data_IF_344219620011
#
_entry.id   IF_344219620011
#
_cell.length_a   1.000
_cell.length_b   1.000
_cell.length_c   1.000
_cell.angle_alpha   90.00
_cell.angle_beta   90.00
_cell.angle_gamma   90.00
#
_symmetry.space_group_name_H-M   'P 1'
#
loop_
_entity.id
_entity.type
_entity.pdbx_description
1 polymer ?
#
# COMPACT_ATOMS: atom_id res chain seq x y z
N UNK A 1 -2.61 11.42 11.91
CA UNK A 1 -1.39 11.38 12.88
C UNK A 1 -1.33 12.50 14.02
N UNK A 2 -2.23 13.62 13.68
CA UNK A 2 -2.06 15.19 14.02
C UNK A 2 -2.51 14.80 15.75
N UNK A 3 -3.34 13.78 16.24
CA UNK A 3 -4.06 13.46 17.67
C UNK A 3 -3.22 12.15 18.37
N UNK A 4 -2.07 11.88 17.76
CA UNK A 4 -1.00 10.60 18.06
C UNK A 4 -0.26 11.23 19.56
N UNK A 5 -0.77 11.17 20.58
CA UNK A 5 -0.12 11.82 21.78
C UNK A 5 0.68 10.72 22.62
N UNK A 6 -0.13 9.16 22.42
CA UNK A 6 0.69 7.76 23.31
C UNK A 6 1.37 6.45 22.33
N UNK A 7 2.00 5.93 23.34
CA UNK A 7 2.64 5.21 22.04
C UNK A 7 1.42 3.82 21.74
N UNK A 8 0.37 3.83 22.41
CA UNK A 8 -0.49 3.15 22.33
C UNK A 8 -1.70 3.60 21.17
N UNK A 9 -1.86 5.26 21.27
CA UNK A 9 -3.03 5.50 19.73
C UNK A 9 -1.87 5.64 19.29
N UNK A 10 -0.45 5.56 18.90
CA UNK A 10 0.52 5.40 17.93
C UNK A 10 0.48 3.89 17.28
N UNK A 11 0.13 2.83 17.71
CA UNK A 11 0.20 2.01 17.61
C UNK A 11 -1.38 1.54 16.82
N UNK A 12 -2.03 1.93 17.67
CA UNK A 12 -3.48 1.85 17.09
C UNK A 12 -3.83 2.38 15.95
N UNK A 13 -3.11 3.97 15.53
CA UNK A 13 -3.51 4.01 14.14
C UNK A 13 -2.91 3.16 13.01
N UNK A 14 -1.50 2.97 13.62
CA UNK A 14 -0.39 2.52 12.21
C UNK A 14 -1.12 0.59 12.58
N UNK A 15 -1.88 -0.04 13.56
CA UNK A 15 -2.36 -0.99 13.36
C UNK A 15 -3.62 -0.99 12.15
N UNK A 16 -4.11 0.28 11.86
CA UNK A 16 -5.30 -0.31 11.20
C UNK A 16 -4.88 -0.05 9.47
N UNK A 17 -3.70 0.14 9.25
CA UNK A 17 -3.04 -0.02 8.16
C UNK A 17 -3.09 -1.84 7.74
N UNK A 18 -2.11 -2.38 8.83
CA UNK A 18 -1.67 -3.94 8.70
C UNK A 18 -3.20 -4.91 9.09
N UNK A 19 -3.89 -4.04 9.49
CA UNK A 19 -5.52 -5.08 9.58
C UNK A 19 -6.12 -5.17 8.17
N UNK A 20 -5.88 -3.77 7.37
CA UNK A 20 -6.28 -3.84 5.96
C UNK A 20 -5.48 -4.59 5.05
N UNK A 21 -4.41 -4.37 5.81
CA UNK A 21 -3.39 -5.26 4.29
C UNK A 21 -3.67 -7.08 4.77
N UNK A 22 -3.53 -7.71 5.83
CA UNK A 22 -4.04 -8.97 6.39
C UNK A 22 -5.49 -8.68 6.01
N UNK A 23 -6.62 -8.29 5.89
CA UNK A 23 -7.98 -8.75 5.62
C UNK A 23 -7.73 -9.31 4.49
N UNK A 24 -6.85 -8.15 3.51
CA UNK A 24 -7.18 -8.26 1.56
C UNK A 24 -6.06 -9.29 1.54
N UNK A 25 -5.03 -9.81 2.30
CA UNK A 25 -4.32 -11.12 2.01
C UNK A 25 -5.29 -12.74 2.43
N UNK A 26 -5.80 -11.83 3.47
CA UNK A 26 -6.77 -13.61 4.06
C UNK A 26 -8.39 -13.19 2.92
N UNK A 27 -8.55 -12.47 2.30
CA UNK A 27 -9.51 -12.61 1.97
C UNK A 27 -9.85 -13.65 1.03
N UNK A 28 -10.74 -14.74 0.64
CA UNK A 28 -10.96 -15.78 -0.11
C UNK A 28 -11.35 -15.29 -1.73
N UNK A 29 -11.18 -14.20 -2.19
CA UNK A 29 -11.88 -13.44 -3.34
C UNK A 29 -10.43 -12.73 -3.58
N UNK A 30 -10.39 -12.62 -4.81
CA UNK A 30 -9.55 -11.53 -5.65
C UNK A 30 -9.67 -9.97 -5.12
N UNK A 31 -9.07 -8.89 -4.70
CA UNK A 31 -9.22 -7.88 -4.49
C UNK A 31 -8.49 -6.83 -5.84
N UNK A 32 -9.17 -6.11 -6.36
CA UNK A 32 -8.97 -5.58 -7.40
C UNK A 32 -8.66 -4.11 -6.57
N UNK A 33 -7.19 -3.34 -6.89
CA UNK A 33 -7.45 -1.94 -6.56
C UNK A 33 -7.69 -0.64 -8.29
N UNK A 34 -8.22 0.29 -7.87
CA UNK A 34 -8.42 1.24 -8.63
C UNK A 34 -7.65 2.86 -8.06
N UNK A 35 -6.93 3.16 -8.84
CA UNK A 35 -6.20 4.13 -8.84
C UNK A 35 -6.35 5.02 -9.55
N UNK A 36 -6.71 6.58 -9.38
CA UNK A 36 -7.13 7.37 -10.39
C UNK A 36 -5.79 8.53 -10.23
N UNK A 37 -5.48 8.96 -9.15
CA UNK A 37 -4.87 9.82 -9.08
C UNK A 37 -3.38 9.74 -8.01
N UNK A 38 -3.16 10.56 -7.27
CA UNK A 38 -2.06 10.55 -6.40
C UNK A 38 -1.81 9.61 -5.02
N UNK A 39 -1.01 8.47 -4.69
CA UNK A 39 -1.16 7.43 -3.76
C UNK A 39 -0.39 7.98 -2.92
N UNK A 40 -0.18 8.20 -1.48
CA UNK A 40 1.53 8.22 -0.73
C UNK A 40 1.33 7.10 0.67
N UNK A 41 2.27 7.11 1.15
CA UNK A 41 2.31 6.20 1.79
C UNK A 41 1.30 4.80 2.19
N UNK A 42 0.55 5.43 3.38
CA UNK A 42 -0.58 3.81 3.50
C UNK A 42 -1.11 3.97 2.31
N UNK A 43 -1.63 4.62 1.16
CA UNK A 43 -2.10 4.51 -0.01
C UNK A 43 -1.17 3.86 -0.77
N UNK A 44 -0.47 3.90 -1.30
CA UNK A 44 0.54 2.85 -1.85
C UNK A 44 0.84 1.45 -1.31
N UNK A 45 0.51 1.47 -0.02
CA UNK A 45 0.12 0.28 0.97
C UNK A 45 -1.37 -0.50 0.57
N UNK A 46 -1.71 0.07 0.32
CA UNK A 46 -3.41 -0.05 0.19
C UNK A 46 -3.35 -0.45 -1.36
N UNK A 47 -2.96 0.44 -2.25
CA UNK A 47 -2.23 -0.37 -3.82
C UNK A 47 -1.76 -1.47 -4.16
N UNK A 48 -0.60 -1.49 -3.16
CA UNK A 48 0.05 -2.91 -3.34
C UNK A 48 -0.67 -4.18 -2.15
N UNK A 49 -1.49 -4.19 -1.50
CA UNK A 49 -2.32 -5.21 -0.84
C UNK A 49 -3.47 -5.65 -2.06
N UNK A 50 -3.51 -4.97 -3.23
CA UNK A 50 -4.64 -5.69 -4.18
C UNK A 50 -3.63 -6.60 -4.64
N UNK A 51 -4.32 -7.60 -5.41
CA UNK A 51 -4.42 -8.61 -6.50
C UNK A 51 -4.09 -8.38 -7.51
N UNK A 52 -4.99 -7.78 -8.06
CA UNK A 52 -5.13 -6.73 -8.96
C UNK A 52 -4.99 -5.61 -9.33
N UNK A 53 -3.94 -4.41 -10.00
CA UNK A 53 -4.37 -3.20 -9.80
C UNK A 53 -4.27 -2.22 -11.05
N UNK A 54 -5.24 -1.32 -11.14
CA UNK A 54 -5.44 -0.44 -12.22
C UNK A 54 -5.30 0.64 -12.14
N UNK A 55 -5.11 1.68 -12.98
CA UNK A 55 -4.79 2.95 -12.36
C UNK A 55 -4.88 3.85 -14.10
N UNK A 56 -5.11 4.96 -13.52
CA UNK A 56 -4.70 6.46 -14.58
C UNK A 56 -2.90 6.63 -15.09
N UNK A 57 -3.11 7.13 -16.37
CA UNK A 57 -1.67 7.75 -16.30
C UNK A 57 -1.64 9.15 -15.27
N UNK A 58 -2.14 9.49 -14.71
CA UNK A 58 -2.32 10.80 -13.95
C UNK A 58 -1.95 9.67 -12.37
N UNK A 59 -1.83 8.40 -12.15
CA UNK A 59 -1.56 8.13 -10.77
C UNK A 59 -0.26 8.40 -10.96
N UNK A 60 0.73 8.92 -9.56
CA UNK A 60 1.53 8.68 -9.11
C UNK A 60 1.91 8.49 -7.52
N UNK A 61 3.13 7.62 -7.29
CA UNK A 61 2.84 7.56 -6.16
C UNK A 61 4.26 7.70 -5.14
N UNK A 62 4.45 7.83 -3.93
CA UNK A 62 5.70 8.71 -3.07
C UNK A 62 5.33 7.78 -1.53
N UNK A 63 6.48 6.68 -1.34
CA UNK A 63 6.77 6.43 0.31
C UNK A 63 7.35 7.65 1.19
N UNK A 64 6.35 8.71 1.53
CA UNK A 64 7.22 10.04 2.17
C UNK A 64 7.60 9.92 3.21
N UNK A 65 7.27 8.36 4.09
CA UNK A 65 7.32 8.19 6.09
C UNK A 65 8.50 8.30 6.10
N UNK A 66 9.97 8.00 5.62
CA UNK A 66 11.05 9.01 6.22
C UNK A 66 11.47 10.44 5.99
N UNK A 67 10.88 10.48 5.31
CA UNK A 67 11.18 11.95 5.11
C UNK A 67 10.00 13.10 6.07
N UNK A 68 9.24 12.46 7.07
CA UNK A 68 8.99 13.17 8.05
C UNK A 68 9.40 12.24 9.55
N UNK A 69 10.37 11.42 9.34
CA UNK A 69 11.48 10.33 10.58
C UNK A 69 10.52 9.23 11.33
N UNK A 70 9.47 8.71 10.44
CA UNK A 70 8.90 7.52 10.44
C UNK A 70 9.52 6.74 9.37
N UNK A 71 9.43 5.09 9.46
CA UNK A 71 9.41 4.30 8.54
C UNK A 71 8.36 3.70 7.48
N UNK A 72 8.30 3.26 6.02
CA UNK A 72 7.20 3.15 6.02
C UNK A 72 6.84 1.12 6.46
N UNK A 73 7.11 1.06 7.65
CA UNK A 73 7.45 -0.49 8.46
C UNK A 73 6.39 -0.89 8.08
N UNK A 74 4.69 -0.69 8.19
CA UNK A 74 3.82 -1.44 8.04
C UNK A 74 3.31 -1.95 6.47
N UNK A 75 3.79 -1.09 6.02
CA UNK A 75 2.98 -0.70 4.80
C UNK A 75 4.41 -2.08 3.59
N UNK A 76 5.54 -1.29 4.33
CA UNK A 76 6.50 -2.00 3.55
C UNK A 76 6.90 -3.36 2.96
N UNK A 77 6.51 -4.24 3.56
CA UNK A 77 5.67 -5.75 3.08
C UNK A 77 4.93 -6.04 2.10
N UNK A 78 4.13 -5.53 2.01
CA UNK A 78 2.85 -5.63 0.89
C UNK A 78 3.79 -4.97 0.11
N UNK A 79 4.56 -3.49 -0.43
CA UNK A 79 5.12 -3.02 -1.55
C UNK A 79 6.25 -3.49 -1.73
N UNK A 80 7.00 -3.97 -0.94
CA UNK A 80 8.25 -4.90 -1.61
C UNK A 80 8.23 -6.08 -2.09
N UNK A 81 7.06 -7.08 -1.90
CA UNK A 81 6.59 -8.27 -1.83
C UNK A 81 5.98 -7.62 -3.91
N UNK A 82 5.15 -6.85 -3.92
CA UNK A 82 4.36 -6.37 -5.01
C UNK A 82 5.83 -5.66 -5.88
N UNK A 83 6.75 -4.90 -5.39
CA UNK A 83 7.79 -4.13 -6.70
C UNK A 83 9.19 -4.74 -6.51
N UNK A 84 9.20 -5.74 -5.24
CA UNK A 84 11.05 -6.36 -5.26
C UNK A 84 11.82 -5.36 -4.74
N UNK A 85 12.72 -5.66 -3.17
CA UNK A 85 13.48 -5.14 -2.85
C UNK A 85 14.20 -3.48 -3.37
N UNK A 86 14.67 -3.64 -4.61
CA UNK A 86 15.23 -2.86 -5.42
C UNK A 86 14.18 -1.42 -5.65
N UNK A 87 13.19 -1.75 -5.85
CA UNK A 87 12.12 -0.53 -6.38
C UNK A 87 11.53 -0.13 -4.84
N UNK A 88 11.63 -0.79 -3.82
CA UNK A 88 11.42 -0.01 -2.75
C UNK A 88 12.37 -0.06 -1.95
N UNK A 89 13.65 0.01 -2.09
CA UNK A 89 14.50 0.61 -1.39
C UNK A 89 14.60 2.17 -2.10
N UNK A 90 14.78 2.92 -3.68
CA UNK A 90 14.58 3.64 -4.22
C UNK A 90 13.10 4.42 -3.75
N UNK A 91 12.13 4.19 -3.99
CA UNK A 91 11.00 4.87 -3.20
C UNK A 91 11.09 5.15 -1.51
N UNK A 92 11.98 4.10 -0.89
CA UNK A 92 12.09 4.50 0.99
C UNK A 92 13.29 5.33 1.19
N UNK A 93 14.17 4.88 0.47
CA UNK A 93 15.17 6.22 0.66
C UNK A 93 15.07 7.46 -0.20
N UNK A 94 14.63 7.51 -1.63
CA UNK A 94 14.34 8.40 -2.05
C UNK A 94 12.63 9.31 -1.72
N UNK A 95 12.34 9.30 -0.24
CA UNK A 95 11.08 9.53 0.15
C UNK A 95 10.26 10.94 -0.38
N UNK A 96 11.54 12.15 -0.56
CA UNK A 96 10.40 12.94 -1.33
C UNK A 96 9.95 12.70 -3.03
N UNK A 97 10.79 12.17 -3.76
CA UNK A 97 10.37 11.76 -4.69
C UNK A 97 9.23 11.22 -5.34
N UNK A 98 8.17 12.25 -6.76
CA UNK A 98 7.12 11.26 -7.04
C UNK A 98 7.71 10.15 -7.98
N UNK A 99 7.07 8.67 -8.58
CA UNK A 99 7.26 8.16 -9.30
C UNK A 99 5.48 7.63 -9.93
N UNK A 100 5.95 8.22 -11.00
CA UNK A 100 4.51 8.42 -11.90
C UNK A 100 4.16 6.83 -12.24
N UNK A 101 2.82 7.24 -12.86
CA UNK A 101 2.32 5.56 -13.20
C UNK A 101 2.79 4.28 -14.68
N UNK A 102 4.15 5.10 -15.15
CA UNK A 102 4.66 4.17 -15.94
C UNK A 102 5.55 3.31 -15.10
N UNK A 103 6.20 4.20 -14.23
CA UNK A 103 7.45 3.56 -13.48
C UNK A 103 6.87 2.65 -12.32
N UNK A 104 5.34 2.68 -11.75
CA UNK A 104 4.93 1.91 -11.26
C UNK A 104 3.98 0.66 -11.72
N UNK A 105 3.90 0.91 -13.25
CA UNK A 105 3.72 -0.33 -13.83
C UNK A 105 4.60 -0.83 -14.23
N UNK A 106 6.18 -0.84 -14.75
CA UNK A 106 7.31 -1.21 -14.84
C UNK A 106 7.53 -2.16 -13.84
N UNK A 107 7.30 -1.73 -12.53
CA UNK A 107 7.67 -2.12 -11.21
C UNK A 107 6.60 -3.43 -10.93
N UNK A 108 5.51 -3.29 -11.53
CA UNK A 108 4.60 -4.29 -10.97
C UNK A 108 3.87 -3.63 -9.90
N UNK A 109 3.51 -2.44 -9.67
CA UNK A 109 2.40 -1.92 -8.43
C UNK A 109 1.03 -1.69 -9.19
N UNK A 110 1.31 -1.19 -10.47
CA UNK A 110 0.12 -1.32 -11.25
C UNK A 110 0.33 -2.18 -12.37
N UNK A 111 -0.83 -2.88 -12.08
CA UNK A 111 -1.25 -3.81 -13.60
C UNK A 111 -1.45 -3.93 -14.94
N UNK A 112 -2.35 -2.41 -15.27
CA UNK A 112 -2.34 -1.81 -16.27
C UNK A 112 -2.66 -0.79 -15.83
N UNK A 113 -2.59 0.21 -16.99
CA UNK A 113 -2.64 2.22 -16.92
C UNK A 113 -3.02 2.20 -17.82
N UNK A 114 -4.70 3.28 -17.60
CA UNK A 114 -5.21 4.00 -18.45
C UNK A 114 -4.80 5.21 -18.84
N UNK A 115 -5.73 5.77 -20.28
CA UNK A 115 -5.80 7.42 -20.05
C UNK A 115 -6.48 7.97 -19.40
N UNK A 116 -7.82 7.73 -18.97
CA UNK A 116 -9.12 7.95 -18.36
C UNK A 116 -9.49 6.83 -17.57
N UNK A 117 -10.19 7.44 -16.55
CA UNK A 117 -10.92 6.78 -15.20
C UNK A 117 -11.58 6.07 -16.18
N UNK A 118 -12.27 6.90 -17.21
CA UNK A 118 -13.74 5.53 -17.62
C UNK A 118 -13.43 4.37 -18.34
N UNK A 119 -12.13 4.66 -19.33
CA UNK A 119 -11.49 3.35 -19.78
C UNK A 119 -11.02 2.29 -18.88
N UNK A 120 -10.69 2.93 -17.74
CA UNK A 120 -10.14 2.27 -16.81
C UNK A 120 -11.56 1.28 -15.78
N UNK A 121 -12.56 2.21 -15.63
CA UNK A 121 -13.85 1.55 -15.02
C UNK A 121 -14.35 0.26 -15.67
N UNK A 122 -14.06 0.82 -17.61
CA UNK A 122 -14.48 -0.19 -18.16
C UNK A 122 -14.05 -1.57 -18.35
N UNK A 123 -13.02 -1.11 -18.13
CA UNK A 123 -11.67 -2.75 -17.62
C UNK A 123 -12.18 -3.27 -16.67
N UNK A 124 -11.99 -2.58 -15.66
CA UNK A 124 -12.95 -2.97 -14.20
C UNK A 124 -13.66 -4.24 -14.33
N UNK A 125 -14.91 -3.57 -14.96
CA UNK A 125 -15.79 -3.89 -14.85
C UNK A 125 -16.03 -5.64 -15.62
N UNK A 126 -15.56 -5.35 -16.62
CA UNK A 126 -15.11 -6.63 -17.67
C UNK A 126 -14.41 -7.77 -17.02
N UNK A 127 -13.06 -7.51 -16.26
CA UNK A 127 -12.54 -8.34 -15.15
C UNK A 127 -13.27 -9.02 -14.34
N UNK A 128 -14.06 -7.97 -13.43
CA UNK A 128 -15.01 -8.70 -12.89
C UNK A 128 -16.40 -9.59 -13.05
N UNK A 129 -16.74 -8.69 -14.03
CA UNK A 129 -17.89 -9.88 -14.30
C UNK A 129 -16.98 -11.71 -15.23
N UNK A 130 -16.17 -11.77 -15.47
CA UNK A 130 -14.98 -12.64 -15.70
C UNK A 130 -14.96 -13.62 -14.91
N UNK A 131 -14.57 -12.49 -13.67
CA UNK A 131 -13.99 -13.15 -12.49
C UNK A 131 -15.23 -14.39 -11.87
N UNK A 132 -16.49 -13.06 -11.92
CA UNK A 132 -17.56 -13.58 -11.45
C UNK A 132 -18.40 -15.40 -11.75
N UNK A 133 -17.58 -15.73 -13.03
CA UNK A 133 -18.15 -16.50 -13.89
C UNK A 133 -16.83 -17.82 -14.00
N UNK A 134 -15.74 -17.36 -13.18
CA UNK A 134 -15.00 -18.32 -12.76
C UNK A 134 -15.22 -19.47 -11.81
N UNK A 135 -14.07 -20.45 -11.51
CA UNK A 135 -14.58 -21.30 -10.01
C UNK A 135 -13.89 -20.77 -9.36
N UNK A 136 -15.09 -20.96 -8.03
CA UNK A 136 -14.43 -19.88 -7.05
C UNK A 136 -13.83 -20.55 -6.11
N UNK A 137 -13.32 -22.03 -6.27
CA UNK A 137 -12.46 -22.65 -5.71
C UNK A 137 -11.47 -22.70 -5.76
N UNK A 138 -11.13 -22.70 -7.40
CA UNK A 138 -9.83 -22.16 -8.31
C UNK A 138 -9.42 -21.05 -7.89
N UNK A 139 -10.04 -19.72 -7.60
CA UNK A 139 -9.86 -18.52 -7.73
C UNK A 139 -9.05 -18.70 -5.87
N UNK A 140 -10.20 -19.07 -4.95
CA UNK A 140 -9.49 -19.42 -3.69
C UNK A 140 -8.26 -19.96 -3.68
N UNK A 141 -7.66 -20.71 -4.14
CA UNK A 141 -6.34 -21.90 -4.12
C UNK A 141 -5.39 -21.12 -4.89
N UNK A 142 -5.61 -20.40 -5.92
CA UNK A 142 -4.64 -19.45 -6.74
C UNK A 142 -4.56 -18.14 -5.54
N UNK A 143 -5.30 -17.60 -4.90
CA UNK A 143 -5.25 -16.53 -3.69
C UNK A 143 -4.26 -17.17 -2.86
N UNK A 144 -4.36 -18.45 -2.13
CA UNK A 144 -3.58 -18.78 -1.74
C UNK A 144 -2.06 -18.70 -2.02
N UNK A 145 -1.84 -19.46 -3.26
CA UNK A 145 -0.55 -19.74 -3.61
C UNK A 145 0.31 -18.43 -3.63
N UNK A 146 -0.62 -17.12 -4.40
CA UNK A 146 -0.12 -15.78 -4.58
C UNK A 146 0.23 -15.04 -3.45
N UNK A 147 -0.31 -15.51 -2.24
CA UNK A 147 0.12 -15.42 -0.37
C UNK A 147 1.40 -15.94 0.25
N UNK A 148 1.64 -16.78 -0.29
CA UNK A 148 2.49 -18.06 0.30
C UNK A 148 3.65 -17.35 0.92
N UNK A 149 4.54 -17.74 1.70
CA UNK A 149 5.19 -16.86 2.64
C UNK A 149 5.09 -15.53 3.45
N UNK A 150 3.83 -15.67 3.67
CA UNK A 150 3.09 -14.41 3.71
C UNK A 150 2.66 -14.31 5.30
N UNK A 151 2.49 -15.83 6.08
CA UNK A 151 1.74 -16.16 7.22
C UNK A 151 2.41 -15.72 8.27
N UNK A 152 3.35 -15.62 8.67
CA UNK A 152 4.16 -14.86 9.74
C UNK A 152 3.36 -12.88 9.88
N UNK A 153 2.73 -12.59 8.55
CA UNK A 153 2.66 -10.50 8.88
C UNK A 153 1.75 -10.76 9.71
N UNK A 154 0.60 -11.22 10.28
CA UNK A 154 -0.46 -11.10 11.49
C UNK A 154 0.53 -10.69 13.00
N UNK A 155 2.01 -11.19 12.91
CA UNK A 155 2.59 -10.67 13.89
C UNK A 155 3.20 -9.89 13.47
N UNK A 156 3.97 -9.75 12.07
CA UNK A 156 5.56 -9.03 11.80
C UNK A 156 4.43 -7.79 11.71
N UNK A 157 3.38 -7.53 11.06
CA UNK A 157 3.12 -5.95 10.78
C UNK A 157 2.41 -5.32 11.77
N UNK A 158 1.94 -6.00 13.00
CA UNK A 158 1.72 -5.37 14.40
C UNK A 158 3.03 -5.20 15.05
N UNK A 159 4.28 -5.83 14.97
CA UNK A 159 5.19 -5.63 15.40
C UNK A 159 6.01 -3.89 14.69
N UNK A 160 6.02 -4.09 13.77
CA UNK A 160 6.07 -2.80 12.43
C UNK A 160 5.07 -1.53 13.39
N UNK A 161 3.81 -1.79 13.27
CA UNK A 161 3.29 -0.81 13.54
C UNK A 161 3.27 -0.31 14.83
N UNK A 162 3.75 -1.06 15.45
CA UNK A 162 4.49 -0.53 17.13
C UNK A 162 5.56 0.14 16.96
N UNK A 163 6.49 -0.02 15.71
CA UNK A 163 7.91 0.70 15.79
C UNK A 163 7.25 2.31 14.96
N UNK A 164 6.33 2.22 14.10
CA UNK A 164 6.00 3.41 13.73
C UNK A 164 5.36 4.23 14.96
N UNK A 165 4.78 3.86 15.77
CA UNK A 165 3.75 4.22 16.89
C UNK A 165 4.67 4.73 17.63
N UNK A 166 5.59 4.04 18.23
CA UNK A 166 7.27 4.77 18.74
C UNK A 166 7.89 6.12 17.95
N UNK A 167 8.02 6.07 16.71
CA UNK A 167 9.03 7.47 16.05
C UNK A 167 7.92 8.33 15.95
N UNK A 168 6.47 7.85 15.73
CA UNK A 168 5.61 9.20 15.43
C UNK A 168 6.09 10.21 16.39
N UNK A 169 6.04 9.77 17.69
CA UNK A 169 6.34 10.58 18.64
C UNK A 169 7.63 11.34 19.02
N UNK A 170 8.26 10.95 18.39
CA UNK A 170 9.79 11.55 18.75
C UNK A 170 10.06 13.23 17.74
N UNK A 171 10.19 13.95 18.55
CA UNK A 171 10.74 15.28 18.50
C UNK A 171 10.83 15.73 17.02
N UNK A 172 11.83 14.81 15.86
CA UNK A 172 11.89 15.00 14.75
C UNK A 172 10.98 14.97 14.24
N UNK A 173 9.91 13.86 14.08
CA UNK A 173 8.51 13.66 13.66
C UNK A 173 7.72 14.59 13.58
N UNK A 174 7.43 15.42 15.31
CA UNK A 174 6.40 16.33 15.55
C UNK A 174 6.87 17.49 14.92
N UNK A 175 8.08 17.87 14.44
CA UNK A 175 8.60 19.12 14.33
C UNK A 175 8.05 19.22 12.58
N UNK A 176 8.86 18.00 12.17
CA UNK A 176 8.03 17.49 10.53
C UNK A 176 7.22 17.83 10.03
N UNK A 177 6.24 17.17 10.99
CA UNK A 177 4.66 17.43 10.91
C UNK A 177 4.06 19.04 11.45
N UNK A 178 4.80 19.68 11.81
CA UNK A 178 4.52 21.21 12.47
C UNK A 178 4.75 21.69 11.19
N UNK A 179 6.06 22.00 10.37
CA UNK A 179 6.20 22.40 9.53
C UNK A 179 5.52 21.97 7.49
N UNK A 180 4.82 20.67 8.05
CA UNK A 180 3.82 20.69 6.91
C UNK A 180 2.73 21.28 7.43
N UNK A 181 2.25 21.65 8.34
CA UNK A 181 1.03 22.09 8.76
C UNK A 181 0.80 23.64 8.28
N UNK A 182 2.35 24.21 8.06
CA UNK A 182 2.50 25.49 8.06
C UNK A 182 2.58 25.82 6.99
N UNK A 183 2.45 24.96 5.94
CA UNK A 183 2.75 24.83 4.42
C UNK A 183 1.15 25.67 3.62
#
# INVERSE_FOLDING_TARGET
>A
MVAIDTRENGKKFFSGFANVINAARECPKFIIGRVQGKAVGGGVGMASATDYCFATKFASVKLSELAIGIGPFVVGPAVERKIGTSAFSAMTINATKWFDSSWAREKGLYTEVFDSAAEMDSEIKKLSANLSNSNPEAMEGLKRVMWEGTNHWDTLLMERAESSGKLVLSDFTKNAINLLKNK
#
